data_IF_970047246388
#
_entry.id   IF_970047246388
#
_cell.length_a   1.000
_cell.length_b   1.000
_cell.length_c   1.000
_cell.angle_alpha   90.00
_cell.angle_beta   90.00
_cell.angle_gamma   90.00
#
_symmetry.space_group_name_H-M   'P 1'
#
loop_
_entity.id
_entity.type
_entity.pdbx_description
1 polymer ?
#
# COMPACT_ATOMS: atom_id res chain seq x y z
N UNK A 1 58.95 -29.03 3.89
CA UNK A 1 58.21 -29.34 5.13
C UNK A 1 56.93 -28.48 4.56
N UNK A 2 55.52 -28.84 4.08
CA UNK A 2 54.39 -27.67 3.59
C UNK A 2 54.09 -28.03 5.24
N UNK A 3 53.37 -26.12 5.21
CA UNK A 3 52.71 -26.00 6.18
C UNK A 3 51.30 -26.11 6.02
N UNK A 4 50.91 -26.34 6.80
CA UNK A 4 49.19 -26.96 6.67
C UNK A 4 48.35 -25.21 6.90
N UNK A 5 46.98 -24.94 6.20
CA UNK A 5 46.39 -23.95 6.81
C UNK A 5 45.84 -23.66 8.00
N UNK A 6 45.55 -23.03 8.48
CA UNK A 6 44.62 -22.71 9.68
C UNK A 6 43.31 -22.40 9.49
N UNK A 7 42.15 -23.25 9.43
CA UNK A 7 41.04 -22.90 9.29
C UNK A 7 40.68 -22.60 10.51
N UNK A 8 39.80 -21.47 10.18
CA UNK A 8 39.48 -20.56 11.32
C UNK A 8 37.90 -20.35 11.32
N UNK A 9 37.30 -21.60 12.29
CA UNK A 9 35.98 -21.51 11.98
C UNK A 9 35.04 -20.29 12.93
N UNK A 10 34.43 -19.64 12.36
CA UNK A 10 34.15 -18.52 13.14
C UNK A 10 32.41 -18.99 13.57
N UNK A 11 32.48 -19.07 14.55
CA UNK A 11 31.36 -19.88 15.31
C UNK A 11 30.20 -18.24 15.85
N UNK A 12 29.20 -18.51 14.30
CA UNK A 12 27.76 -17.15 14.54
C UNK A 12 26.96 -17.87 15.43
N UNK A 13 27.15 -17.24 16.86
CA UNK A 13 26.42 -17.18 18.07
C UNK A 13 25.35 -16.48 17.44
N UNK A 14 23.85 -16.92 16.84
CA UNK A 14 22.50 -16.49 16.29
C UNK A 14 22.05 -16.48 17.81
N UNK A 15 22.22 -15.74 18.67
CA UNK A 15 20.74 -15.43 20.11
C UNK A 15 20.08 -14.77 19.24
N UNK A 16 18.89 -15.77 18.62
CA UNK A 16 17.42 -15.63 18.23
C UNK A 16 16.86 -15.75 19.64
N UNK A 17 16.44 -14.54 20.35
CA UNK A 17 15.37 -14.14 20.76
C UNK A 17 14.06 -13.97 20.65
N UNK A 18 13.45 -15.50 20.78
CA UNK A 18 12.18 -15.75 19.93
C UNK A 18 11.23 -14.61 20.93
N UNK A 19 10.96 -13.84 20.81
CA UNK A 19 9.26 -13.31 21.76
C UNK A 19 8.19 -14.15 21.36
N UNK A 20 7.80 -14.51 22.37
CA UNK A 20 6.52 -15.82 22.21
C UNK A 20 5.46 -14.68 22.38
N UNK A 21 4.79 -13.85 21.71
CA UNK A 21 3.74 -13.14 21.30
C UNK A 21 2.95 -14.37 21.80
N UNK A 22 1.99 -14.26 23.15
CA UNK A 22 0.91 -14.84 23.36
C UNK A 22 -0.17 -14.35 22.64
N UNK A 23 -0.52 -15.00 21.16
CA UNK A 23 -1.43 -14.68 20.09
C UNK A 23 -2.86 -15.66 20.73
N UNK A 24 -3.58 -14.95 21.90
CA UNK A 24 -4.92 -15.38 22.00
C UNK A 24 -5.37 -15.79 20.67
N UNK A 25 -6.05 -17.25 20.92
CA UNK A 25 -6.49 -17.94 19.55
C UNK A 25 -7.70 -17.50 19.49
N UNK A 26 -7.64 -16.07 18.72
CA UNK A 26 -9.29 -15.75 17.99
C UNK A 26 -9.54 -16.87 16.88
N UNK A 27 -10.40 -17.42 17.27
CA UNK A 27 -11.19 -18.47 16.71
C UNK A 27 -11.74 -17.46 15.46
N UNK A 28 -10.91 -17.04 14.07
CA UNK A 28 -11.53 -16.43 12.74
C UNK A 28 -12.73 -17.05 12.62
N UNK A 29 -13.81 -16.40 13.06
CA UNK A 29 -15.23 -16.65 12.57
C UNK A 29 -14.89 -16.52 11.37
N UNK A 30 -15.70 -17.11 10.62
CA UNK A 30 -16.05 -17.49 8.86
C UNK A 30 -16.10 -15.82 8.10
N UNK A 31 -15.38 -14.86 8.33
CA UNK A 31 -15.51 -14.04 7.76
C UNK A 31 -16.01 -13.42 6.46
N UNK A 32 -17.05 -13.25 6.76
CA UNK A 32 -18.72 -13.10 5.93
C UNK A 32 -17.81 -12.87 4.13
N UNK A 33 -18.17 -13.82 3.38
CA UNK A 33 -18.09 -13.70 2.36
C UNK A 33 -18.98 -12.98 1.88
N UNK A 34 -18.79 -11.55 1.88
CA UNK A 34 -19.30 -10.78 1.05
C UNK A 34 -19.17 -10.97 -0.34
N UNK A 35 -20.01 -11.82 -0.69
CA UNK A 35 -20.93 -11.78 -2.05
C UNK A 35 -20.71 -10.14 -2.69
N UNK A 36 -19.96 -9.90 -3.58
CA UNK A 36 -19.77 -8.26 -4.34
C UNK A 36 -20.91 -7.99 -4.18
N UNK A 37 -21.13 -7.17 -2.88
CA UNK A 37 -21.96 -6.21 -2.85
C UNK A 37 -22.97 -5.62 -4.09
N UNK A 38 -23.95 -6.30 -4.54
CA UNK A 38 -24.55 -5.75 -5.57
C UNK A 38 -24.68 -4.47 -6.46
N UNK A 39 -24.21 -4.06 -5.16
CA UNK A 39 -23.93 -2.08 -5.47
C UNK A 39 -22.87 -1.76 -5.51
N UNK A 40 -21.48 -2.95 -5.75
CA UNK A 40 -20.61 -2.21 -6.19
C UNK A 40 -19.59 -1.52 -5.05
N UNK A 41 -19.49 -1.62 -4.37
CA UNK A 41 -18.63 -0.92 -2.79
C UNK A 41 -17.62 -2.09 -2.42
N UNK A 42 -16.92 -1.31 -1.79
CA UNK A 42 -15.93 -2.05 -0.58
C UNK A 42 -15.96 -1.81 0.33
N UNK A 43 -16.24 -2.54 1.52
CA UNK A 43 -16.20 -2.19 2.58
C UNK A 43 -14.97 -2.59 3.58
N UNK A 44 -13.81 -1.53 3.87
CA UNK A 44 -12.31 -1.91 4.38
C UNK A 44 -12.35 -2.54 5.71
N UNK A 45 -13.41 -2.92 6.50
CA UNK A 45 -13.66 -3.30 7.35
C UNK A 45 -13.55 -5.07 7.09
N UNK A 46 -13.78 -5.30 6.48
CA UNK A 46 -13.35 -6.99 5.97
C UNK A 46 -12.41 -7.35 5.33
N UNK A 47 -11.50 -5.98 5.38
CA UNK A 47 -9.93 -6.42 5.17
C UNK A 47 -9.10 -6.64 6.58
N UNK A 48 -8.65 -7.73 6.45
CA UNK A 48 -7.62 -8.26 7.88
C UNK A 48 -7.35 -7.12 8.79
N UNK A 49 -8.16 -7.62 10.20
CA UNK A 49 -7.19 -6.15 11.45
C UNK A 49 -5.85 -6.03 11.21
N UNK A 50 -5.31 -4.84 11.30
CA UNK A 50 -3.64 -3.96 11.62
C UNK A 50 -4.14 -3.10 12.37
N UNK A 51 -3.55 -3.14 13.47
CA UNK A 51 -3.58 -2.52 14.67
C UNK A 51 -2.79 -1.26 14.19
N UNK A 52 -2.20 -0.99 13.26
CA UNK A 52 -1.17 -0.18 12.70
C UNK A 52 -1.60 0.67 11.50
N UNK A 53 -2.55 0.08 11.14
CA UNK A 53 -3.41 0.34 9.78
C UNK A 53 -3.67 1.59 10.35
N UNK A 54 -3.21 2.58 10.05
CA UNK A 54 -3.63 3.98 10.02
C UNK A 54 -4.86 4.65 9.49
N UNK A 55 -5.34 3.72 8.55
CA UNK A 55 -6.12 4.58 7.47
C UNK A 55 -7.91 3.76 7.08
N UNK A 56 -7.67 2.70 8.58
CA UNK A 56 -8.52 1.41 8.31
C UNK A 56 -9.75 1.35 9.79
N UNK A 57 -9.74 1.92 9.79
CA UNK A 57 -9.35 1.99 11.80
C UNK A 57 -10.50 3.11 12.01
N UNK A 58 -12.38 2.70 13.12
CA UNK A 58 -12.94 3.30 13.41
C UNK A 58 -12.15 4.91 13.72
N UNK A 59 -11.45 4.89 14.42
CA UNK A 59 -10.76 6.58 14.80
C UNK A 59 -10.62 7.18 13.71
N UNK A 60 -10.14 6.80 12.49
CA UNK A 60 -9.42 7.33 11.35
C UNK A 60 -10.22 7.41 9.92
N UNK A 61 -10.77 7.96 9.44
CA UNK A 61 -11.33 8.50 8.00
C UNK A 61 -10.55 7.57 7.17
N UNK A 62 -11.49 6.50 6.24
CA UNK A 62 -10.39 5.65 4.66
C UNK A 62 -9.75 7.18 4.31
N UNK A 63 -8.92 6.88 3.81
CA UNK A 63 -7.68 7.43 2.88
C UNK A 63 -8.46 8.61 1.80
N UNK A 64 -8.86 9.72 1.30
CA UNK A 64 -9.18 10.10 0.35
C UNK A 64 -8.71 9.74 -0.71
N UNK A 65 -8.48 8.51 -1.42
CA UNK A 65 -7.92 7.77 -2.30
C UNK A 65 -8.90 8.23 -3.37
N UNK A 66 -10.14 7.63 -3.13
CA UNK A 66 -11.29 7.71 -3.81
C UNK A 66 -12.09 8.35 -3.48
N UNK A 67 -13.72 8.67 -3.78
CA UNK A 67 -14.96 9.33 -3.41
C UNK A 67 -15.32 8.30 -2.49
N UNK A 68 -15.15 8.71 -0.93
CA UNK A 68 -16.17 7.65 -0.08
C UNK A 68 -17.77 7.91 -0.09
N UNK A 69 -18.42 7.12 0.03
CA UNK A 69 -19.52 7.10 -0.42
C UNK A 69 -20.40 6.51 1.15
N UNK A 70 -21.63 6.95 1.29
CA UNK A 70 -22.62 6.03 2.24
C UNK A 70 -23.21 4.67 1.96
N UNK A 71 -22.67 4.02 2.69
CA UNK A 71 -22.92 2.30 2.52
C UNK A 71 -23.66 1.84 3.19
N UNK A 72 -24.37 0.66 3.34
CA UNK A 72 -25.04 -0.46 3.96
C UNK A 72 -23.93 -0.93 4.82
N UNK A 73 -24.28 -1.04 6.36
CA UNK A 73 -23.75 -1.84 7.37
C UNK A 73 -22.98 -2.79 6.85
N UNK A 74 -21.93 -2.91 6.55
CA UNK A 74 -21.57 -4.90 6.11
C UNK A 74 -21.62 -5.12 7.46
N UNK A 75 -21.68 -5.44 8.61
CA UNK A 75 -21.80 -5.92 9.41
C UNK A 75 -22.38 -5.19 11.09
N UNK A 76 -23.08 -5.32 11.64
CA UNK A 76 -23.82 -4.95 12.82
C UNK A 76 -22.13 -5.40 14.35
N UNK A 77 -20.44 -4.45 13.38
CA UNK A 77 -20.04 -4.61 14.35
C UNK A 77 -19.49 -3.60 15.02
N UNK A 78 -19.11 -3.56 15.94
CA UNK A 78 -18.35 -2.05 16.50
C UNK A 78 -17.27 -1.26 15.48
N UNK A 79 -17.20 -1.25 14.66
CA UNK A 79 -15.83 -0.67 13.49
C UNK A 79 -16.94 -0.36 12.80
N UNK A 80 -18.13 -0.94 12.24
CA UNK A 80 -19.23 0.12 11.45
C UNK A 80 -19.94 0.66 12.14
N UNK A 81 -20.06 0.77 13.31
CA UNK A 81 -20.31 2.06 13.99
C UNK A 81 -19.67 3.14 14.70
N UNK A 82 -19.49 3.98 13.99
CA UNK A 82 -18.61 5.27 13.80
C UNK A 82 -18.84 6.18 15.15
N UNK A 83 -19.59 5.67 15.62
CA UNK A 83 -19.73 6.66 17.34
C UNK A 83 -20.37 7.74 16.59
N UNK A 84 -21.45 7.89 15.42
CA UNK A 84 -22.47 8.47 14.85
C UNK A 84 -23.76 8.75 16.55
N UNK A 85 -23.98 9.89 16.63
CA UNK A 85 -24.90 10.22 17.70
C UNK A 85 -25.83 9.59 17.28
N UNK A 86 -26.50 8.67 17.73
CA UNK A 86 -28.29 8.52 17.80
C UNK A 86 -28.83 9.13 17.05
N UNK A 87 -29.11 8.69 15.90
CA UNK A 87 -30.06 8.81 15.04
C UNK A 87 -31.58 9.25 15.80
N UNK A 88 -32.34 10.53 15.24
CA UNK A 88 -33.12 11.38 16.44
C UNK A 88 -34.80 10.57 16.02
N UNK A 89 -34.50 9.72 15.47
CA UNK A 89 -35.72 8.65 15.25
C UNK A 89 -35.63 7.46 15.90
N UNK A 90 -34.09 7.27 16.98
CA UNK A 90 -34.24 6.04 17.43
C UNK A 90 -33.55 5.23 16.96
N UNK A 91 -33.32 4.93 15.91
CA UNK A 91 -32.51 3.94 15.07
C UNK A 91 -31.17 3.69 15.52
N UNK A 92 -29.99 2.72 15.83
CA UNK A 92 -28.99 3.22 16.12
C UNK A 92 -28.20 3.67 15.50
N UNK A 93 -26.76 3.90 15.99
CA UNK A 93 -25.77 4.40 15.76
C UNK A 93 -25.42 4.77 13.89
N UNK A 94 -25.37 5.42 13.10
CA UNK A 94 -25.28 5.52 11.40
C UNK A 94 -24.14 4.63 11.04
N UNK A 95 -24.65 3.69 10.72
CA UNK A 95 -23.69 3.13 9.84
C UNK A 95 -22.44 3.80 9.47
N UNK A 96 -21.66 3.85 10.15
CA UNK A 96 -20.72 5.45 9.86
C UNK A 96 -19.43 5.00 9.41
N UNK A 97 -19.10 4.09 8.62
CA UNK A 97 -17.24 3.73 8.36
C UNK A 97 -17.93 3.83 6.66
N UNK A 98 -17.29 4.73 6.07
CA UNK A 98 -17.55 5.32 4.35
C UNK A 98 -16.71 4.43 3.87
N UNK A 99 -17.75 3.75 2.61
CA UNK A 99 -17.05 2.81 1.58
C UNK A 99 -16.44 3.21 0.50
N UNK A 100 -16.03 2.26 0.43
CA UNK A 100 -15.46 3.20 -1.56
C UNK A 100 -16.42 2.23 -2.76
N UNK A 101 -16.53 3.13 -3.42
CA UNK A 101 -16.84 2.53 -4.96
C UNK A 101 -15.72 1.73 -5.20
N UNK A 102 -16.14 0.78 -5.88
CA UNK A 102 -15.21 -0.62 -6.37
C UNK A 102 -14.82 -0.49 -7.63
N UNK A 103 -15.44 0.03 -8.01
CA UNK A 103 -14.89 0.76 -9.69
C UNK A 103 -13.55 1.54 -9.10
N UNK A 104 -13.42 2.69 -8.41
CA UNK A 104 -12.44 3.35 -7.81
C UNK A 104 -11.27 2.42 -7.03
N UNK A 105 -11.43 2.11 -6.56
CA UNK A 105 -10.47 1.53 -5.38
C UNK A 105 -9.83 0.55 -5.93
N UNK A 106 -10.67 -0.68 -6.89
CA UNK A 106 -9.75 -1.86 -7.31
C UNK A 106 -8.78 -1.39 -8.25
N UNK A 107 -8.79 -0.20 -9.19
CA UNK A 107 -8.16 0.65 -10.28
C UNK A 107 -6.71 1.55 -9.47
N UNK A 108 -6.76 1.54 -7.97
CA UNK A 108 -5.51 2.32 -7.24
C UNK A 108 -4.42 0.94 -7.76
N UNK A 109 -3.35 1.77 -8.37
CA UNK A 109 -1.91 0.89 -8.34
C UNK A 109 -1.33 0.33 -6.80
N UNK A 110 -1.86 1.09 -5.93
CA UNK A 110 -1.62 0.98 -4.40
C UNK A 110 -2.30 1.36 -3.52
N UNK A 111 -3.68 0.30 -4.06
CA UNK A 111 -4.85 0.54 -2.94
C UNK A 111 -4.48 -0.37 -1.47
N UNK A 112 -3.20 -0.78 -1.03
CA UNK A 112 -2.81 -1.01 0.25
C UNK A 112 -2.16 0.06 0.58
N UNK A 113 -1.66 0.56 0.87
CA UNK A 113 -0.21 1.38 1.11
C UNK A 113 -0.80 1.76 2.77
N UNK A 114 -2.21 1.81 3.28
CA UNK A 114 -2.28 2.16 4.72
C UNK A 114 -1.98 0.75 5.50
N UNK A 115 -2.05 -0.43 4.34
CA UNK A 115 -1.88 -1.56 5.46
C UNK A 115 -0.06 -2.26 5.07
N UNK A 116 0.82 -1.40 5.08
CA UNK A 116 2.24 -1.12 4.95
C UNK A 116 2.76 -1.41 5.79
N UNK A 117 2.10 -1.38 7.23
CA UNK A 117 2.64 -1.05 8.61
C UNK A 117 2.39 -2.49 9.48
N UNK A 118 1.36 -3.17 8.44
CA UNK A 118 1.39 -4.74 9.18
C UNK A 118 2.01 -5.50 9.34
N UNK A 119 2.24 -6.46 10.28
CA UNK A 119 3.51 -7.01 9.90
C UNK A 119 3.58 -8.10 8.68
N UNK A 120 4.13 -9.21 7.88
CA UNK A 120 4.00 -9.94 7.10
C UNK A 120 3.28 -10.78 7.12
N UNK A 121 2.50 -11.54 7.75
CA UNK A 121 1.04 -12.52 8.40
C UNK A 121 0.30 -11.60 7.79
N UNK A 122 0.02 -10.50 8.35
CA UNK A 122 -1.29 -9.55 8.34
C UNK A 122 -1.38 -8.83 6.86
N UNK A 123 -0.20 -8.52 6.42
CA UNK A 123 0.43 -8.12 4.92
C UNK A 123 -0.24 -8.85 3.78
N UNK A 124 0.46 -10.39 3.76
CA UNK A 124 -0.36 -11.30 3.04
C UNK A 124 -1.62 -11.77 3.44
N UNK A 125 -2.44 -11.87 4.02
CA UNK A 125 -3.42 -12.17 4.07
C UNK A 125 -4.65 -10.76 3.79
N UNK A 126 -3.84 -9.40 3.79
CA UNK A 126 -4.22 -8.04 2.85
C UNK A 126 -4.46 -9.16 1.34
N UNK A 127 -3.19 -8.68 1.15
CA UNK A 127 -3.31 -8.58 -0.37
C UNK A 127 -4.03 -9.81 -0.58
N UNK A 128 -4.31 -10.69 -0.47
CA UNK A 128 -5.22 -11.88 -1.11
C UNK A 128 -6.59 -11.67 -0.56
N UNK A 129 -7.00 -10.82 0.37
CA UNK A 129 -8.16 -9.82 0.86
C UNK A 129 -8.63 -9.23 -0.47
N UNK A 130 -7.37 -8.54 -1.03
CA UNK A 130 -7.38 -7.34 -2.09
C UNK A 130 -7.89 -8.14 -3.09
N UNK A 131 -6.80 -9.36 -3.92
CA UNK A 131 -6.92 -10.14 -4.94
C UNK A 131 -8.03 -10.72 -5.09
N UNK A 132 -9.08 -11.07 -4.22
CA UNK A 132 -10.73 -11.87 -4.19
C UNK A 132 -11.91 -10.59 -4.41
N UNK A 133 -11.15 -9.47 -3.78
CA UNK A 133 -12.31 -8.21 -3.96
C UNK A 133 -11.83 -7.69 -5.27
N UNK A 134 -10.60 -7.42 -5.66
CA UNK A 134 -10.22 -6.63 -6.35
C UNK A 134 -9.55 -7.84 -7.83
N UNK A 135 -9.96 -8.71 -8.06
CA UNK A 135 -9.38 -9.76 -9.05
C UNK A 135 -8.72 -9.39 -10.29
N UNK A 136 -9.26 -7.76 -10.83
CA UNK A 136 -8.84 -7.73 -11.87
C UNK A 136 -7.97 -6.44 -12.06
N UNK A 137 -7.58 -5.82 -10.62
CA UNK A 137 -6.77 -4.96 -10.18
C UNK A 137 -5.82 -4.73 -11.02
N UNK A 138 -4.85 -3.61 -11.66
CA UNK A 138 -3.41 -3.00 -11.98
C UNK A 138 -3.34 -3.87 -11.07
N UNK A 139 -3.38 -3.41 -9.40
CA UNK A 139 -2.14 -3.46 -8.18
C UNK A 139 -2.45 -5.13 -7.60
N UNK A 140 -3.09 -6.37 -8.05
CA UNK A 140 -2.83 -7.71 -8.09
C UNK A 140 -1.84 -8.34 -8.96
N UNK A 141 -1.46 -7.61 -10.24
CA UNK A 141 -0.78 -7.76 -11.35
C UNK A 141 1.08 -8.31 -10.78
N UNK A 142 1.58 -8.68 -10.89
CA UNK A 142 3.32 -9.07 -11.08
C UNK A 142 3.36 -7.65 -11.57
N UNK A 143 4.83 -7.03 -11.13
CA UNK A 143 5.28 -5.85 -11.86
C UNK A 143 6.39 -6.44 -12.95
N UNK A 144 5.90 -5.56 -14.07
CA UNK A 144 6.85 -5.96 -14.89
C UNK A 144 8.19 -5.12 -14.73
N UNK A 145 9.11 -6.07 -14.98
CA UNK A 145 10.57 -5.37 -15.05
C UNK A 145 11.02 -5.10 -16.29
N UNK A 146 10.56 -5.74 -17.39
CA UNK A 146 11.04 -5.16 -18.57
C UNK A 146 11.45 -3.95 -19.26
N UNK A 147 10.75 -3.22 -18.54
CA UNK A 147 10.63 -1.82 -19.05
C UNK A 147 12.12 -0.95 -18.23
N UNK A 148 12.72 -1.74 -17.39
CA UNK A 148 14.19 -1.20 -16.58
C UNK A 148 15.21 -1.24 -17.33
N UNK A 149 16.41 -0.46 -17.16
CA UNK A 149 17.76 -0.87 -17.79
C UNK A 149 18.32 -2.09 -17.03
N UNK A 150 19.24 -3.07 -17.85
CA UNK A 150 19.84 -4.49 -17.87
C UNK A 150 20.55 -4.20 -15.87
N UNK A 151 21.16 -2.85 -15.83
CA UNK A 151 21.80 -2.46 -14.30
C UNK A 151 21.15 -2.86 -13.17
N UNK A 152 19.66 -2.75 -13.55
CA UNK A 152 18.47 -2.60 -12.67
C UNK A 152 17.94 -3.27 -12.22
N UNK A 153 17.22 -4.13 -13.52
CA UNK A 153 16.11 -5.00 -13.66
C UNK A 153 16.56 -6.03 -12.38
N UNK A 154 17.81 -6.83 -12.60
CA UNK A 154 17.67 -8.19 -11.98
C UNK A 154 17.69 -7.85 -10.23
N UNK A 155 18.46 -6.94 -10.27
CA UNK A 155 18.50 -6.35 -9.12
C UNK A 155 17.28 -5.82 -8.01
N UNK A 156 16.52 -5.61 -8.91
CA UNK A 156 15.23 -4.95 -8.10
C UNK A 156 14.31 -6.01 -7.93
N UNK A 157 14.08 -6.99 -8.76
CA UNK A 157 13.41 -8.03 -9.44
C UNK A 157 13.88 -9.28 -8.10
N UNK A 158 14.81 -9.58 -7.48
CA UNK A 158 15.84 -9.92 -6.97
C UNK A 158 15.20 -9.17 -5.05
N UNK A 159 15.33 -8.18 -5.01
CA UNK A 159 15.50 -7.33 -3.99
C UNK A 159 13.96 -7.12 -3.73
N UNK A 160 13.15 -6.89 -4.41
CA UNK A 160 11.70 -7.49 -3.93
C UNK A 160 10.66 -8.46 -3.63
N UNK A 161 11.71 -9.55 -3.92
CA UNK A 161 11.17 -10.63 -3.19
C UNK A 161 11.86 -10.86 -2.15
N UNK A 162 13.04 -10.85 -1.69
CA UNK A 162 13.88 -11.16 -0.52
C UNK A 162 13.50 -9.66 0.38
N UNK A 163 12.78 -9.22 -0.17
CA UNK A 163 12.09 -8.14 0.89
C UNK A 163 10.75 -8.51 1.96
N UNK A 164 9.90 -9.39 1.12
CA UNK A 164 8.81 -9.81 1.63
C UNK A 164 7.55 -9.99 0.70
N UNK A 165 8.11 -9.09 -0.50
CA UNK A 165 6.59 -8.93 -1.45
C UNK A 165 6.86 -9.93 -2.60
N UNK A 166 5.93 -10.88 -1.92
CA UNK A 166 6.06 -12.61 -3.07
C UNK A 166 5.34 -12.77 -3.89
N UNK A 167 4.38 -12.15 -4.36
CA UNK A 167 3.67 -11.80 -5.63
C UNK A 167 4.07 -10.85 -6.10
N UNK A 168 5.08 -10.05 -5.78
CA UNK A 168 5.88 -8.88 -6.72
C UNK A 168 4.93 -7.92 -7.50
N UNK A 169 3.54 -8.05 -6.52
CA UNK A 169 2.43 -6.30 -6.97
C UNK A 169 3.56 -5.45 -7.03
N UNK A 170 2.20 -4.73 -7.86
CA UNK A 170 2.75 -3.12 -7.19
C UNK A 170 1.91 -2.63 -5.89
N UNK A 171 1.35 -3.40 -5.70
CA UNK A 171 0.86 -2.87 -4.19
C UNK A 171 1.91 -2.80 -2.81
N UNK A 172 2.81 -4.45 -3.28
CA UNK A 172 3.52 -4.17 -1.77
C UNK A 172 5.00 -3.45 -2.75
N UNK A 173 5.16 -3.41 -4.20
CA UNK A 173 6.41 -3.00 -4.47
C UNK A 173 5.68 -0.89 -3.80
N UNK A 174 5.52 -0.22 -4.62
CA UNK A 174 4.58 1.12 -4.24
C UNK A 174 4.29 1.22 -2.60
N UNK A 175 3.83 0.24 -1.75
CA UNK A 175 3.95 1.09 -0.66
C UNK A 175 4.75 1.17 -0.12
N UNK A 176 5.82 0.11 -0.04
CA UNK A 176 7.62 0.36 0.30
C UNK A 176 8.13 1.86 -0.52
N UNK A 177 8.00 1.50 -1.41
CA UNK A 177 8.49 2.83 -2.08
C UNK A 177 10.27 3.22 -1.99
N UNK A 178 11.13 1.59 -1.60
CA UNK A 178 12.28 1.49 -1.95
C UNK A 178 12.76 0.54 -3.48
N UNK A 179 13.87 1.38 -3.83
CA UNK A 179 14.70 0.49 -5.05
C UNK A 179 15.28 0.13 -4.50
N UNK A 180 15.83 -0.04 -3.35
CA UNK A 180 16.79 -1.03 -3.20
C UNK A 180 18.47 -0.58 -3.63
N UNK A 181 18.60 0.49 -3.85
CA UNK A 181 19.67 1.18 -4.23
C UNK A 181 20.13 0.84 -6.00
N UNK A 182 19.07 -0.11 -6.03
CA UNK A 182 19.34 -0.94 -7.21
C UNK A 182 19.71 0.13 -8.64
N UNK A 183 19.51 1.28 -8.52
CA UNK A 183 19.83 2.46 -9.14
C UNK A 183 21.56 2.70 -9.41
N UNK A 184 21.98 2.43 -8.43
CA UNK A 184 23.53 3.21 -8.47
C UNK A 184 24.16 2.10 -9.14
N UNK A 185 24.07 1.13 -9.69
CA UNK A 185 24.19 0.39 -11.24
C UNK A 185 24.55 0.34 -11.75
N UNK A 186 23.75 1.53 -12.08
CA UNK A 186 23.58 2.29 -13.27
C UNK A 186 24.05 3.42 -13.45
N UNK A 187 24.67 3.82 -14.91
CA UNK A 187 25.67 4.93 -15.25
C UNK A 187 25.96 6.21 -15.72
N UNK A 188 24.72 6.05 -16.34
CA UNK A 188 24.52 6.81 -17.13
C UNK A 188 23.07 7.91 -17.21
N UNK A 189 22.57 9.29 -18.17
CA UNK A 189 21.37 9.85 -17.66
C UNK A 189 19.87 9.28 -18.06
N UNK A 190 20.46 8.24 -19.18
CA UNK A 190 19.33 7.35 -19.97
C UNK A 190 18.91 6.60 -19.40
N UNK A 191 19.47 5.41 -18.29
CA UNK A 191 19.53 4.25 -17.89
C UNK A 191 18.47 5.09 -16.38
N UNK A 192 19.00 5.98 -16.25
CA UNK A 192 18.11 6.84 -14.70
C UNK A 192 17.10 7.40 -15.41
N UNK A 193 16.79 7.95 -16.50
CA UNK A 193 15.57 8.23 -16.96
C UNK A 193 14.51 7.18 -17.21
N UNK A 194 15.21 5.86 -18.15
CA UNK A 194 14.53 4.94 -18.00
C UNK A 194 14.31 4.41 -16.50
N UNK A 195 14.97 4.28 -15.66
CA UNK A 195 14.34 3.82 -14.29
C UNK A 195 12.99 5.10 -14.17
N UNK A 196 13.22 6.31 -14.09
CA UNK A 196 12.32 7.04 -13.59
C UNK A 196 11.13 7.04 -14.41
N UNK A 197 11.13 6.47 -15.33
CA UNK A 197 9.81 6.64 -16.52
C UNK A 197 8.60 5.04 -16.05
N UNK A 198 10.22 4.13 -15.95
CA UNK A 198 9.40 2.90 -15.50
C UNK A 198 8.83 2.87 -13.98
N UNK A 199 9.08 3.93 -13.17
CA UNK A 199 8.77 3.93 -11.96
C UNK A 199 7.22 4.65 -11.66
N UNK A 200 7.22 5.60 -12.44
CA UNK A 200 6.05 6.73 -13.02
C UNK A 200 4.78 5.43 -13.45
N UNK A 201 5.13 4.24 -14.41
CA UNK A 201 4.22 3.55 -15.38
C UNK A 201 3.54 2.62 -13.75
N UNK A 202 4.80 1.72 -13.05
CA UNK A 202 4.09 1.12 -11.88
C UNK A 202 3.22 1.40 -10.78
N UNK A 203 4.29 2.72 -10.22
CA UNK A 203 3.18 3.29 -9.13
C UNK A 203 2.98 4.89 -9.21
N UNK A 204 1.61 5.10 -8.59
CA UNK A 204 0.86 6.59 -8.84
C UNK A 204 1.52 7.55 -8.40
N UNK A 205 3.02 8.08 -8.84
CA UNK A 205 4.24 8.93 -8.32
C UNK A 205 4.15 9.45 -9.44
N UNK A 206 4.13 11.07 -9.14
CA UNK A 206 4.89 12.18 -10.20
C UNK A 206 6.27 12.08 -10.70
N UNK A 207 6.54 12.86 -11.91
CA UNK A 207 7.79 12.89 -12.20
C UNK A 207 8.91 13.35 -11.71
N UNK A 208 8.55 14.51 -10.66
CA UNK A 208 9.68 14.87 -9.94
C UNK A 208 9.96 13.93 -8.31
N UNK A 209 9.14 12.84 -7.92
CA UNK A 209 9.09 12.06 -7.34
C UNK A 209 9.91 10.64 -7.61
N UNK A 210 9.72 10.61 -8.70
CA UNK A 210 10.61 9.63 -9.35
C UNK A 210 11.90 10.11 -9.83
N UNK A 211 12.25 11.10 -10.22
CA UNK A 211 13.48 11.79 -9.75
C UNK A 211 14.18 11.73 -8.71
N UNK A 212 13.60 12.29 -7.90
CA UNK A 212 13.98 11.99 -6.25
C UNK A 212 14.36 10.93 -5.98
N UNK A 213 13.75 9.37 -6.28
CA UNK A 213 13.83 8.38 -5.79
C UNK A 213 15.11 7.89 -6.32
N UNK A 214 15.97 8.76 -7.44
CA UNK A 214 17.22 8.03 -8.01
C UNK A 214 17.98 9.06 -7.43
N UNK A 215 17.65 9.87 -6.65
CA UNK A 215 19.00 10.26 -5.70
C UNK A 215 18.84 9.86 -4.03
N UNK A 216 17.54 9.26 -3.41
CA UNK A 216 17.83 8.98 -2.28
C UNK A 216 17.28 7.39 -2.10
N UNK A 217 17.18 6.77 -3.30
CA UNK A 217 16.68 5.23 -3.54
C UNK A 217 15.52 5.03 -2.76
N UNK A 218 14.51 5.76 -2.59
CA UNK A 218 13.06 5.89 -2.22
C UNK A 218 12.40 7.19 -2.64
N UNK A 219 10.45 6.91 -2.59
CA UNK A 219 9.42 7.44 -2.81
C UNK A 219 8.97 7.30 -1.68
N UNK A 220 8.02 8.26 -1.38
CA UNK A 220 6.72 7.73 -0.97
C UNK A 220 5.47 8.14 -1.87
N UNK A 221 4.28 6.96 -1.69
CA UNK A 221 2.90 7.26 -2.12
C UNK A 221 2.94 8.86 -1.28
N UNK A 222 2.74 9.82 -1.71
CA UNK A 222 1.91 11.05 -1.26
C UNK A 222 0.90 10.63 -1.07
N UNK A 223 -0.04 10.35 0.06
CA UNK A 223 -1.60 10.06 0.39
C UNK A 223 -2.07 11.31 -0.43
N UNK A 224 -2.68 11.48 -1.58
CA UNK A 224 -3.50 12.24 -2.49
C UNK A 224 -3.77 13.75 -1.50
N UNK A 225 -3.25 14.08 -0.55
CA UNK A 225 -3.97 15.45 0.18
C UNK A 225 -4.63 15.94 -0.94
N UNK A 226 -5.77 15.94 -0.60
CA UNK A 226 -6.89 16.10 -1.54
C UNK A 226 -7.03 17.39 -2.30
N UNK A 227 -7.76 17.69 -3.64
CA UNK A 227 -6.87 18.16 -4.74
C UNK A 227 -6.90 19.65 -4.25
N UNK A 228 -5.35 20.13 -4.24
CA UNK A 228 -4.86 21.71 -3.93
C UNK A 228 -5.47 22.47 -4.99
N UNK A 229 -6.37 23.46 -3.91
CA UNK A 229 -7.31 24.37 -3.74
C UNK A 229 -6.70 25.14 -5.17
N UNK A 230 -7.66 25.22 -6.25
CA UNK A 230 -6.65 25.86 -7.19
C UNK A 230 -6.59 27.27 -6.98
N UNK A 231 -4.97 27.73 -6.50
CA UNK A 231 -4.18 28.49 -6.28
C UNK A 231 -5.43 29.80 -7.84
N UNK A 232 -6.17 30.47 -7.25
CA UNK A 232 -7.02 31.63 -7.81
C UNK A 232 -5.91 32.57 -8.30
N UNK A 233 -5.19 32.83 -9.24
CA UNK A 233 -4.44 33.39 -9.54
C UNK A 233 -5.00 34.63 -10.06
N UNK A 234 -5.87 35.46 -8.72
CA UNK A 234 -6.60 36.68 -8.72
C UNK A 234 -5.60 37.97 -10.35
N UNK A 235 -6.29 37.50 -11.49
CA UNK A 235 -5.93 38.48 -12.20
C UNK A 235 -6.36 39.78 -12.01
N UNK A 236 -5.49 40.53 -11.58
CA UNK A 236 -5.49 42.18 -11.38
C UNK A 236 -6.23 42.99 -12.56
N UNK A 237 -7.56 43.43 -12.51
CA UNK A 237 -8.15 44.08 -14.02
C UNK A 237 -7.55 45.35 -13.88
N UNK A 238 -6.74 45.59 -15.27
CA UNK A 238 -6.34 46.87 -15.37
C UNK A 238 -7.24 47.83 -14.86
N UNK A 239 -6.49 49.04 -14.04
CA UNK A 239 -7.98 50.01 -14.11
C UNK A 239 -7.53 51.11 -15.44
N UNK A 240 -8.63 51.27 -16.00
CA UNK A 240 -9.19 51.85 -17.28
C UNK A 240 -8.89 53.56 -16.45
N UNK A 241 -7.91 54.62 -16.84
CA UNK A 241 -7.77 55.60 -16.30
C UNK A 241 -8.87 56.48 -17.95
#
# INVERSE_FOLDING_TARGET
MPSLPRIILLSCFLTRAMAVDNHRNGILLPRQTSSASEDGLIDPVTQPYCEYSSCWHWGSPPPELCELVDGPCANDTDASDNMAEKHPDGRGPKCGMKQYRRECYCNLKAGLSCAWWCNWKLWWETEDWFAKVCPESPATKPVDFSGLPSCARHCLDDALFQYGCLTQTSNCFCSRGDIFDCHKKCGDEEEWQQIANWLQQVCPITPSEAKQALKSGRFSLETVTGPEEPTVTETKLPRLD
#
